data_IF_313572827155
#
_entry.id   IF_313572827155
#
_cell.length_a   1.000
_cell.length_b   1.000
_cell.length_c   1.000
_cell.angle_alpha   90.00
_cell.angle_beta   90.00
_cell.angle_gamma   90.00
#
_symmetry.space_group_name_H-M   'P 1'
#
loop_
_entity.id
_entity.type
_entity.pdbx_description
1 polymer ?
#
# COMPACT_ATOMS: atom_id res chain seq x y z
N UNK A 1 3.42 5.08 11.48
CA UNK A 1 3.92 4.22 10.76
C UNK A 1 4.79 2.43 11.00
N UNK A 2 4.21 1.47 10.81
CA UNK A 2 4.75 0.17 10.88
C UNK A 2 6.39 0.13 11.17
N UNK A 3 7.07 -0.61 10.90
CA UNK A 3 8.64 -1.10 10.89
C UNK A 3 8.66 -1.52 9.93
N UNK A 4 7.42 -2.54 9.01
CA UNK A 4 7.46 -3.46 7.94
C UNK A 4 7.65 -2.96 6.61
N UNK A 5 6.48 -1.43 6.50
CA UNK A 5 6.05 -0.36 5.71
C UNK A 5 7.73 0.45 5.43
N UNK A 6 8.56 0.75 6.83
CA UNK A 6 9.73 1.41 6.36
C UNK A 6 11.18 0.56 6.07
N UNK A 7 10.59 -0.60 6.17
CA UNK A 7 12.03 -1.55 5.25
C UNK A 7 11.16 -1.83 3.92
N UNK A 8 10.17 -2.26 3.96
CA UNK A 8 9.61 -2.20 2.56
C UNK A 8 10.32 -0.56 1.43
N UNK A 9 9.71 0.60 1.80
CA UNK A 9 10.61 1.54 1.29
C UNK A 9 11.52 1.62 0.94
N UNK A 10 12.49 1.08 2.31
CA UNK A 10 13.95 1.36 1.77
C UNK A 10 14.37 0.81 1.21
N UNK A 11 13.35 -1.02 0.73
CA UNK A 11 14.15 -2.10 -0.24
C UNK A 11 13.79 -1.31 -1.89
N UNK A 12 11.90 -0.74 -1.91
CA UNK A 12 11.77 0.05 -3.13
C UNK A 12 12.93 0.86 -3.69
N UNK A 13 13.12 2.13 -2.75
CA UNK A 13 14.43 2.82 -3.01
C UNK A 13 15.88 2.38 -3.33
N UNK A 14 16.09 1.48 -2.85
CA UNK A 14 17.28 0.85 -3.24
C UNK A 14 17.18 0.07 -4.32
N UNK A 15 15.56 -0.89 -4.87
CA UNK A 15 15.82 -1.11 -6.21
C UNK A 15 15.57 -0.09 -7.47
N UNK A 16 15.50 1.30 -6.93
CA UNK A 16 15.01 2.13 -7.93
C UNK A 16 13.58 1.88 -8.34
N UNK A 17 12.51 1.84 -7.77
CA UNK A 17 11.10 1.72 -8.08
C UNK A 17 10.84 3.06 -8.21
N UNK A 18 9.82 3.88 -9.11
CA UNK A 18 9.40 4.79 -9.46
C UNK A 18 8.52 5.40 -8.29
N UNK A 19 8.88 5.84 -6.82
CA UNK A 19 8.68 6.44 -5.67
C UNK A 19 7.38 7.59 -5.57
N UNK A 20 7.19 8.35 -6.46
CA UNK A 20 6.14 8.74 -7.64
C UNK A 20 4.85 8.34 -7.62
N UNK A 21 5.25 6.70 -7.89
CA UNK A 21 3.72 6.32 -8.24
C UNK A 21 3.26 5.55 -7.20
N UNK A 22 4.11 5.82 -6.09
CA UNK A 22 3.86 5.50 -5.08
C UNK A 22 3.07 6.65 -3.80
N UNK A 23 3.45 7.41 -4.29
CA UNK A 23 3.36 8.97 -3.37
C UNK A 23 2.05 9.56 -4.13
N UNK A 24 1.76 9.35 -5.26
CA UNK A 24 0.35 9.64 -6.04
C UNK A 24 -0.51 8.46 -5.17
N UNK A 25 -0.39 7.13 -5.33
CA UNK A 25 -1.77 6.17 -4.83
C UNK A 25 -2.02 6.72 -2.95
N UNK A 26 -0.67 6.96 -2.60
CA UNK A 26 -0.86 7.32 -0.92
C UNK A 26 -1.83 8.68 -0.87
N UNK A 27 -1.74 9.76 -1.72
CA UNK A 27 -2.29 10.83 -1.67
C UNK A 27 -3.79 10.49 -2.24
N UNK A 28 -4.33 9.87 -3.01
CA UNK A 28 -5.48 9.89 -3.54
C UNK A 28 -5.75 8.73 -1.98
N UNK A 29 -5.32 7.76 -1.31
CA UNK A 29 -6.01 7.18 -0.57
C UNK A 29 -6.14 7.84 0.78
N UNK A 30 -5.33 9.41 0.86
CA UNK A 30 -5.60 10.22 1.92
C UNK A 30 -6.44 11.08 1.70
N UNK A 31 -6.91 11.02 0.62
CA UNK A 31 -7.82 12.17 0.05
C UNK A 31 -9.54 11.47 0.04
N UNK A 32 -9.07 10.55 0.36
CA UNK A 32 -10.70 9.41 0.74
C UNK A 32 -10.98 9.24 -0.86
N UNK A 33 -10.43 9.10 -1.83
CA UNK A 33 -10.69 9.20 -3.59
C UNK A 33 -10.46 8.04 -3.74
N UNK A 34 -11.32 7.40 -4.33
CA UNK A 34 -11.24 5.71 -5.19
C UNK A 34 -9.92 5.88 -5.93
N UNK A 35 -9.38 4.26 -5.40
CA UNK A 35 -7.75 4.14 -7.07
C UNK A 35 -8.55 3.78 -7.87
N UNK A 36 -7.85 4.78 -9.14
CA UNK A 36 -8.08 3.82 -10.26
C UNK A 36 -8.32 2.35 -10.38
N UNK A 37 -9.21 1.64 -11.71
CA UNK A 37 -8.99 -0.05 -11.62
C UNK A 37 -7.78 -0.33 -12.07
N UNK A 38 -6.90 0.24 -12.34
CA UNK A 38 -5.22 -0.17 -12.69
C UNK A 38 -4.32 -0.53 -11.54
N UNK A 39 -4.92 -0.20 -10.17
CA UNK A 39 -4.14 -0.71 -9.04
C UNK A 39 -4.52 -1.99 -8.44
N UNK A 40 -5.86 -2.03 -9.10
CA UNK A 40 -6.42 -3.46 -8.04
C UNK A 40 -6.65 -3.72 -7.33
N UNK A 41 -7.03 -2.42 -6.27
CA UNK A 41 -7.52 -2.57 -4.90
C UNK A 41 -8.41 -3.53 -4.56
N UNK A 42 -8.37 -4.14 -3.76
CA UNK A 42 -9.17 -5.22 -3.26
C UNK A 42 -9.17 -5.42 -1.40
N UNK A 43 -9.98 -5.56 -0.94
CA UNK A 43 -10.40 -6.21 0.46
C UNK A 43 -9.56 -7.36 0.72
N UNK A 44 -8.34 -7.66 1.71
CA UNK A 44 -7.71 -8.84 2.20
C UNK A 44 -9.00 -9.61 2.55
N UNK A 45 -8.33 -10.91 2.76
CA UNK A 45 -9.09 -11.77 4.03
C UNK A 45 -7.94 -12.45 4.92
N UNK A 46 -8.99 -13.13 5.83
CA UNK A 46 -7.99 -13.79 7.06
C UNK A 46 -7.36 -13.08 8.10
N UNK A 47 -6.22 -13.37 8.09
CA UNK A 47 -5.21 -12.65 9.21
C UNK A 47 -5.44 -10.90 8.76
N UNK A 48 -5.31 -10.64 7.34
CA UNK A 48 -5.42 -9.34 6.82
C UNK A 48 -6.88 -8.79 7.07
N UNK A 49 -8.35 -9.26 7.37
CA UNK A 49 -9.19 -8.71 7.50
C UNK A 49 -9.50 -7.10 8.19
N UNK A 50 -10.20 -6.60 7.15
CA UNK A 50 -9.99 -5.10 7.25
C UNK A 50 -8.87 -3.91 7.00
N UNK A 51 -7.69 -5.13 6.17
CA UNK A 51 -6.83 -4.37 5.63
C UNK A 51 -7.27 -4.47 3.46
N UNK A 52 -6.70 -3.19 2.86
CA UNK A 52 -6.82 -3.17 1.32
C UNK A 52 -5.54 -3.90 0.92
N UNK A 53 -5.10 -4.29 -0.59
CA UNK A 53 -4.24 -4.47 -1.22
C UNK A 53 -4.28 -3.62 -2.17
N UNK A 54 -3.36 -3.26 -2.92
CA UNK A 54 -3.45 -2.34 -4.23
C UNK A 54 -2.19 -2.62 -4.89
N UNK A 55 -2.10 -2.31 -6.19
CA UNK A 55 -0.58 -2.77 -6.94
C UNK A 55 -0.54 -1.49 -7.34
N UNK A 56 0.94 -1.10 -7.12
CA UNK A 56 1.37 -0.17 -7.56
C UNK A 56 1.86 -0.21 -9.03
N UNK A 57 2.45 -1.64 -8.65
CA UNK A 57 3.27 -2.09 -10.57
C UNK A 57 2.61 -3.49 -10.21
N UNK A 58 2.77 -4.37 -11.24
CA UNK A 58 2.27 -5.63 -11.13
C UNK A 58 3.35 -6.53 -10.01
N UNK A 59 4.55 -5.97 -10.04
CA UNK A 59 5.02 -6.84 -8.42
C UNK A 59 5.37 -5.63 -7.51
N UNK A 60 4.90 -4.95 -7.35
CA UNK A 60 4.65 -3.93 -6.22
C UNK A 60 3.34 -3.51 -5.51
N UNK A 61 3.36 -4.00 -4.34
CA UNK A 61 1.94 -4.04 -3.45
C UNK A 61 2.14 -2.95 -2.74
N UNK A 62 0.55 -2.47 -1.79
CA UNK A 62 0.93 -1.94 -0.77
C UNK A 62 -0.22 -2.20 -0.03
N UNK A 63 -0.10 -3.05 0.59
CA UNK A 63 -1.32 -3.30 1.88
C UNK A 63 -1.48 -2.18 2.93
N UNK A 64 -2.77 -1.91 2.95
CA UNK A 64 -2.88 -0.67 3.79
C UNK A 64 -4.45 -0.87 4.41
N UNK A 65 -4.95 0.40 5.82
CA UNK A 65 -5.95 0.42 6.44
C UNK A 65 -6.71 1.77 6.79
N UNK A 66 -7.83 1.75 6.46
CA UNK A 66 -8.26 3.21 6.30
C UNK A 66 -9.24 2.94 7.59
N UNK A 67 -9.43 4.27 8.98
CA UNK A 67 -10.16 4.41 9.53
C UNK A 67 -11.34 5.30 8.99
N UNK A 68 -12.49 5.14 9.11
CA UNK A 68 -13.50 5.78 8.46
C UNK A 68 -13.82 6.81 9.77
N UNK A 69 -13.71 6.54 10.72
CA UNK A 69 -13.99 7.26 12.19
C UNK A 69 -12.93 8.05 12.73
N UNK A 70 -11.76 8.05 12.49
CA UNK A 70 -10.59 8.70 12.85
C UNK A 70 -10.19 9.95 11.45
N UNK A 71 -10.38 9.22 10.53
CA UNK A 71 -9.63 9.50 9.41
C UNK A 71 -7.84 9.63 8.99
N UNK A 72 -7.96 8.46 9.19
CA UNK A 72 -6.30 7.90 9.03
C UNK A 72 -6.09 6.51 8.85
N UNK A 73 -5.38 6.92 7.79
CA UNK A 73 -4.27 5.97 6.51
C UNK A 73 -3.04 5.27 7.12
N UNK A 74 -3.24 4.10 7.17
CA UNK A 74 -2.13 3.38 7.98
C UNK A 74 -1.95 2.62 6.96
N UNK A 75 -0.91 2.72 6.89
CA UNK A 75 0.39 1.79 5.67
C UNK A 75 1.02 0.64 6.11
N UNK A 76 0.66 -0.60 5.90
CA UNK A 76 0.66 -1.80 6.88
C UNK A 76 2.38 -2.17 5.88
N UNK A 77 2.34 -2.74 5.04
CA UNK A 77 3.50 -2.71 4.69
C UNK A 77 3.05 -2.72 2.94
N UNK A 78 4.85 -2.75 2.20
CA UNK A 78 4.64 -2.09 0.64
C UNK A 78 5.83 -3.12 0.31
N UNK A 79 5.98 -3.89 -0.62
CA UNK A 79 6.90 -4.45 -1.43
C UNK A 79 6.54 -5.41 -2.55
N UNK A 80 7.63 -6.26 -2.93
CA UNK A 80 7.53 -7.45 -4.13
C UNK A 80 6.16 -8.91 -3.58
N UNK A 81 5.74 -9.40 -4.38
CA UNK A 81 5.06 -10.64 -3.58
C UNK A 81 6.27 -11.03 -2.86
N UNK A 82 7.09 -11.56 -3.06
CA UNK A 82 8.37 -12.05 -2.59
C UNK A 82 9.14 -11.35 -1.13
N UNK A 83 8.96 -10.39 -0.88
CA UNK A 83 8.85 -9.57 -0.07
C UNK A 83 7.85 -9.45 1.04
N UNK A 84 7.04 -10.03 0.69
CA UNK A 84 5.40 -10.19 1.14
C UNK A 84 5.30 -11.11 2.00
N UNK A 85 5.30 -12.27 1.04
CA UNK A 85 5.76 -13.71 1.92
C UNK A 85 6.32 -14.12 2.73
#
# INVERSE_FOLDING_TARGET
MDRAVQKGLQNAMRRGQPMEELDEVIRLLAEGEELPEKYRDHALVGNWLGHRECHIRPDWLLIYAVNNRTLVLTLARTGTHSDLL
#
